data_IF_930958478508
#
_entry.id   IF_930958478508
#
_cell.length_a   1.000
_cell.length_b   1.000
_cell.length_c   1.000
_cell.angle_alpha   90.00
_cell.angle_beta   90.00
_cell.angle_gamma   90.00
#
_symmetry.space_group_name_H-M   'P 1'
#
loop_
_entity.id
_entity.type
_entity.pdbx_description
1 polymer ?
#
# COMPACT_ATOMS: atom_id res chain seq x y z
N UNK A 1 37.80 -14.12 -23.23
CA UNK A 1 36.49 -14.07 -23.01
C UNK A 1 36.23 -12.83 -22.27
N UNK A 2 37.07 -11.94 -21.78
CA UNK A 2 37.30 -10.79 -21.07
C UNK A 2 37.09 -9.84 -22.61
N UNK A 3 37.98 -10.25 -23.21
CA UNK A 3 38.09 -8.60 -24.10
C UNK A 3 36.76 -8.38 -25.31
N UNK A 4 35.67 -10.40 -25.57
CA UNK A 4 34.92 -9.87 -26.26
C UNK A 4 33.53 -9.63 -25.27
N UNK A 5 33.52 -9.26 -24.28
CA UNK A 5 32.49 -8.89 -23.31
C UNK A 5 32.75 -7.11 -23.23
N UNK A 6 34.31 -6.57 -23.65
CA UNK A 6 34.41 -5.53 -23.53
C UNK A 6 34.03 -4.61 -24.81
N UNK A 7 34.41 -5.44 -25.74
CA UNK A 7 33.54 -5.15 -26.93
C UNK A 7 31.98 -5.18 -27.28
N UNK A 8 31.39 -6.08 -26.39
CA UNK A 8 29.80 -5.63 -26.69
C UNK A 8 29.30 -4.97 -25.84
N UNK A 9 29.94 -4.44 -24.95
CA UNK A 9 29.93 -3.01 -24.03
C UNK A 9 29.92 -2.09 -24.55
N UNK A 10 31.14 -1.86 -25.43
CA UNK A 10 31.81 -0.75 -25.91
C UNK A 10 30.80 -0.56 -27.28
N UNK A 11 30.04 -1.72 -28.26
CA UNK A 11 28.95 -1.06 -29.30
C UNK A 11 27.83 -1.49 -28.99
N UNK A 12 27.15 -1.55 -27.41
CA UNK A 12 25.83 -1.79 -26.84
C UNK A 12 25.24 0.07 -26.93
N UNK A 13 23.90 -0.19 -27.56
CA UNK A 13 22.98 0.72 -28.26
C UNK A 13 22.88 1.52 -26.33
N UNK A 14 23.42 1.92 -25.76
CA UNK A 14 23.28 2.60 -24.29
C UNK A 14 22.01 3.60 -24.65
N UNK A 15 21.77 4.06 -24.92
CA UNK A 15 20.12 5.19 -25.20
C UNK A 15 19.23 4.07 -25.27
N UNK A 16 19.62 2.83 -25.98
CA UNK A 16 18.44 2.53 -26.48
C UNK A 16 17.89 0.92 -25.28
N UNK A 17 19.26 0.57 -24.49
CA UNK A 17 19.03 -0.21 -23.50
C UNK A 17 18.18 0.60 -22.40
N UNK A 18 18.80 1.82 -22.12
CA UNK A 18 18.19 2.82 -21.21
C UNK A 18 16.41 2.86 -20.88
N UNK A 19 16.01 3.25 -23.02
CA UNK A 19 14.79 3.51 -22.57
C UNK A 19 14.09 1.92 -22.63
N UNK A 20 14.60 0.87 -23.28
CA UNK A 20 13.68 -0.04 -23.03
C UNK A 20 13.36 -0.67 -21.30
N UNK A 21 14.47 -0.49 -20.79
CA UNK A 21 15.06 -0.75 -19.38
C UNK A 21 13.85 0.09 -18.47
N UNK A 22 14.18 1.27 -19.04
CA UNK A 22 12.68 2.02 -18.03
C UNK A 22 11.51 1.95 -19.01
N UNK A 23 11.07 1.57 -19.98
CA UNK A 23 9.70 1.29 -20.06
C UNK A 23 9.37 -0.06 -19.76
N UNK A 24 10.28 -0.62 -19.44
CA UNK A 24 10.12 -2.11 -19.00
C UNK A 24 9.64 -2.28 -17.65
N UNK A 25 10.48 -1.05 -17.06
CA UNK A 25 10.69 -0.73 -15.47
C UNK A 25 8.76 0.18 -15.37
N UNK A 26 8.36 0.84 -16.48
CA UNK A 26 7.51 1.95 -16.38
C UNK A 26 6.14 0.41 -16.45
N UNK A 27 6.48 -0.44 -16.76
CA UNK A 27 5.14 -1.91 -17.47
C UNK A 27 5.12 -2.81 -16.44
N UNK A 28 6.50 -2.47 -15.24
CA UNK A 28 6.71 -3.50 -14.60
C UNK A 28 5.70 -2.74 -13.19
N UNK A 29 5.97 -1.59 -13.04
CA UNK A 29 5.32 -0.81 -12.17
C UNK A 29 3.46 -0.21 -12.41
N UNK A 30 3.36 -0.44 -13.79
CA UNK A 30 1.87 0.00 -14.48
C UNK A 30 1.18 -0.98 -14.02
N UNK A 31 1.53 -1.91 -14.02
CA UNK A 31 0.71 -3.73 -13.63
C UNK A 31 1.39 -3.92 -12.01
N UNK A 32 0.88 -3.57 -11.24
CA UNK A 32 0.78 -3.82 -9.61
C UNK A 32 0.38 -5.10 -9.70
N UNK A 33 0.51 -5.88 -8.66
CA UNK A 33 0.28 -7.09 -7.90
C UNK A 33 -1.04 -7.60 -8.17
N UNK A 34 -1.83 -6.90 -8.76
CA UNK A 34 -3.02 -7.61 -9.25
C UNK A 34 -3.96 -8.11 -8.03
N UNK A 35 -3.79 -7.25 -7.10
CA UNK A 35 -5.27 -7.63 -6.20
C UNK A 35 -6.11 -7.11 -5.81
N UNK A 36 -6.93 -7.67 -6.96
CA UNK A 36 -8.41 -7.52 -6.82
C UNK A 36 -9.36 -7.50 -5.51
N UNK A 37 -9.50 -6.56 -5.34
CA UNK A 37 -10.80 -6.81 -3.71
C UNK A 37 -11.98 -6.38 -4.01
N UNK A 38 -13.27 -7.45 -3.71
CA UNK A 38 -14.27 -7.05 -4.25
C UNK A 38 -15.34 -5.63 -4.23
N UNK A 39 -15.77 -4.97 -4.63
CA UNK A 39 -15.92 -3.83 -4.69
C UNK A 39 -17.41 -3.88 -3.31
N UNK A 40 -17.18 -2.58 -2.46
CA UNK A 40 -18.35 -2.44 -1.48
C UNK A 40 -19.45 -2.66 -1.76
N UNK A 41 -20.43 -3.36 -1.54
CA UNK A 41 -22.17 -3.05 -2.13
C UNK A 41 -22.63 -2.61 -0.69
N UNK A 42 -22.47 -3.06 0.61
CA UNK A 42 -23.06 -1.98 1.61
C UNK A 42 -21.98 -1.30 2.48
N UNK A 43 -22.55 -0.43 3.01
CA UNK A 43 -21.51 0.50 3.91
C UNK A 43 -21.61 -0.29 5.57
N UNK A 44 -20.33 -0.76 6.11
CA UNK A 44 -20.07 -1.17 6.89
C UNK A 44 -19.02 -0.59 7.48
N UNK A 45 -18.95 -0.35 9.30
CA UNK A 45 -17.75 -0.25 9.74
C UNK A 45 -17.18 -1.10 10.86
N UNK A 46 -15.83 -2.04 10.29
CA UNK A 46 -15.39 -2.84 11.20
C UNK A 46 -13.97 -2.45 12.26
N UNK A 47 -14.25 -2.91 13.60
CA UNK A 47 -12.99 -2.55 14.03
C UNK A 47 -11.70 -3.78 14.59
N UNK A 48 -10.55 -3.18 13.90
CA UNK A 48 -9.62 -4.55 14.13
C UNK A 48 -8.45 -3.95 14.82
N UNK A 49 -8.35 -5.58 15.61
CA UNK A 49 -7.35 -4.98 17.14
C UNK A 49 -5.93 -4.86 16.52
N UNK A 50 -5.04 -4.21 16.36
CA UNK A 50 -3.64 -4.18 15.39
C UNK A 50 -2.76 -5.29 16.41
N UNK A 51 -2.74 -5.57 18.03
CA UNK A 51 -2.05 -6.35 18.81
C UNK A 51 -1.40 -7.69 17.66
N UNK A 52 -0.20 -7.51 18.29
CA UNK A 52 0.85 -8.52 17.64
C UNK A 52 1.04 -9.33 18.40
N UNK A 53 1.62 -10.72 18.59
CA UNK A 53 1.68 -11.45 19.57
C UNK A 53 2.98 -12.14 19.47
N UNK A 54 4.31 -12.00 19.85
CA UNK A 54 5.77 -12.51 19.40
C UNK A 54 5.78 -13.87 20.04
N UNK A 55 5.58 -14.79 18.56
CA UNK A 55 5.49 -16.17 18.78
C UNK A 55 7.54 -16.55 19.41
N UNK A 56 8.10 -16.35 19.44
CA UNK A 56 9.36 -16.43 19.53
C UNK A 56 10.16 -15.13 20.02
N UNK A 57 11.33 -15.61 21.01
CA UNK A 57 12.15 -14.31 21.61
C UNK A 57 12.97 -13.65 20.55
N UNK A 58 12.60 -12.40 20.79
CA UNK A 58 13.41 -11.44 19.86
C UNK A 58 14.73 -10.86 20.70
N UNK A 59 15.87 -11.71 19.76
CA UNK A 59 17.24 -10.81 20.40
C UNK A 59 17.80 -9.84 19.52
N UNK A 60 19.24 -9.44 20.30
CA UNK A 60 19.97 -8.14 19.63
C UNK A 60 20.81 -9.00 19.16
N UNK A 61 20.83 -9.11 17.71
CA UNK A 61 21.93 -9.67 16.82
C UNK A 61 23.49 -9.85 17.24
N UNK A 62 23.88 -9.01 18.14
CA UNK A 62 25.03 -8.29 18.38
C UNK A 62 25.22 -8.93 19.68
N UNK A 63 24.86 -9.01 20.58
CA UNK A 63 24.77 -9.29 22.58
C UNK A 63 24.12 -10.70 22.78
N UNK A 64 22.99 -11.11 21.85
CA UNK A 64 22.09 -12.02 22.14
C UNK A 64 20.94 -11.47 23.36
N UNK A 65 21.32 -10.70 23.47
CA UNK A 65 20.48 -10.42 24.90
C UNK A 65 18.51 -10.45 24.37
N UNK A 66 17.91 -10.98 24.94
CA UNK A 66 16.72 -11.32 24.67
C UNK A 66 15.82 -9.52 25.09
N UNK A 67 15.33 -9.26 23.99
CA UNK A 67 14.71 -7.52 23.83
C UNK A 67 13.50 -7.98 24.09
N UNK A 68 12.31 -8.79 23.58
CA UNK A 68 11.08 -9.45 23.82
C UNK A 68 11.06 -10.76 23.65
N UNK A 69 9.92 -10.94 24.61
CA UNK A 69 10.05 -12.59 25.39
C UNK A 69 9.14 -13.22 24.28
N UNK A 70 8.92 -14.58 23.91
CA UNK A 70 8.11 -15.10 23.56
C UNK A 70 6.56 -14.55 23.85
N UNK A 71 5.48 -14.77 23.43
CA UNK A 71 4.09 -14.72 24.10
C UNK A 71 3.63 -13.30 24.73
N UNK A 72 4.89 -12.28 24.36
CA UNK A 72 4.82 -10.86 24.70
C UNK A 72 3.56 -10.24 23.81
N UNK A 73 2.99 -9.67 24.50
CA UNK A 73 1.43 -9.03 23.00
C UNK A 73 2.10 -7.65 22.93
N UNK A 74 2.02 -6.81 21.71
CA UNK A 74 2.31 -5.31 21.82
C UNK A 74 1.30 -4.59 20.83
N UNK A 75 0.62 -4.24 21.32
CA UNK A 75 -0.71 -2.75 20.59
C UNK A 75 0.93 -2.09 20.21
N UNK A 76 0.92 -1.42 18.77
CA UNK A 76 1.32 -1.01 18.38
C UNK A 76 0.92 0.99 18.87
N UNK A 77 -0.19 0.61 18.53
CA UNK A 77 -1.19 1.87 19.49
C UNK A 77 -0.96 2.62 21.34
N UNK A 78 -0.10 2.19 21.69
CA UNK A 78 -0.21 2.09 23.12
C UNK A 78 1.19 2.86 23.21
N UNK A 79 2.28 2.82 22.24
CA UNK A 79 3.51 3.81 21.79
C UNK A 79 3.56 4.77 20.62
N UNK A 80 2.01 4.47 19.53
CA UNK A 80 2.46 5.73 18.43
C UNK A 80 1.19 6.05 18.33
N UNK A 81 0.31 7.23 18.15
CA UNK A 81 -0.39 7.61 17.67
C UNK A 81 -0.24 7.71 16.66
N UNK A 82 -1.09 6.92 15.44
CA UNK A 82 -1.26 7.08 13.89
C UNK A 82 -2.06 8.25 13.81
N UNK A 83 -1.93 9.33 13.16
CA UNK A 83 -2.57 10.47 12.42
C UNK A 83 -2.86 10.18 11.20
N UNK A 84 -2.56 9.20 10.04
CA UNK A 84 -2.63 9.12 9.05
C UNK A 84 -3.74 8.49 8.40
N UNK A 85 -4.64 8.47 7.43
CA UNK A 85 -5.99 7.71 7.26
C UNK A 85 -5.65 7.08 5.78
N UNK A 86 -5.27 5.68 5.96
CA UNK A 86 -5.21 4.86 4.79
C UNK A 86 -7.04 4.69 3.56
N UNK A 87 -6.82 4.91 2.62
CA UNK A 87 -7.71 4.66 1.42
C UNK A 87 -7.76 3.98 0.47
N UNK A 88 -8.13 3.12 0.34
CA UNK A 88 -8.04 1.60 -0.45
C UNK A 88 -8.71 1.81 -1.31
N UNK A 89 -8.68 1.60 -2.62
CA UNK A 89 -9.47 1.85 -3.93
C UNK A 89 -8.97 1.12 -5.01
N UNK A 90 -10.13 0.88 -5.77
CA UNK A 90 -9.93 0.16 -7.26
C UNK A 90 -9.89 1.61 -7.91
N UNK A 91 -8.30 1.64 -9.05
CA UNK A 91 -8.22 2.76 -9.38
C UNK A 91 -8.32 2.38 -11.25
N UNK A 92 -9.08 1.50 -11.14
CA UNK A 92 -9.72 1.28 -12.68
C UNK A 92 -11.27 1.80 -12.83
N UNK A 93 -11.93 1.58 -11.44
CA UNK A 93 -13.28 2.40 -10.92
C UNK A 93 -13.82 4.02 -11.37
N UNK A 94 -14.34 4.27 -12.39
CA UNK A 94 -14.33 5.87 -12.29
C UNK A 94 -15.29 6.17 -10.97
N UNK A 95 -16.12 5.53 -10.69
CA UNK A 95 -16.88 5.85 -9.59
C UNK A 95 -16.40 5.80 -8.42
N UNK A 96 -15.12 5.21 -8.06
CA UNK A 96 -14.23 4.85 -7.09
C UNK A 96 -13.18 5.87 -7.36
N UNK A 97 -12.72 6.33 -8.15
CA UNK A 97 -12.07 7.47 -8.58
C UNK A 97 -12.52 9.22 -8.12
N UNK A 98 -13.89 9.35 -8.69
CA UNK A 98 -14.61 10.04 -8.38
C UNK A 98 -14.92 10.34 -6.72
N UNK A 99 -15.17 9.75 -6.51
CA UNK A 99 -15.34 9.54 -4.76
C UNK A 99 -13.87 9.88 -4.15
N UNK A 100 -13.07 9.28 -4.15
CA UNK A 100 -11.36 9.48 -3.61
C UNK A 100 -11.17 10.98 -4.33
N UNK A 101 -11.33 11.90 -5.37
CA UNK A 101 -11.39 12.95 -5.75
C UNK A 101 -11.99 13.69 -4.84
N UNK A 102 -13.53 13.20 -4.08
CA UNK A 102 -14.38 14.10 -3.37
C UNK A 102 -13.75 14.09 -2.34
N UNK A 103 -13.22 13.07 -1.69
CA UNK A 103 -12.75 12.37 -0.28
C UNK A 103 -11.45 13.58 -0.37
N UNK A 104 -10.81 13.52 -1.23
CA UNK A 104 -9.27 14.15 -0.76
C UNK A 104 -9.83 16.14 -0.68
N UNK A 105 -10.49 16.34 -1.07
CA UNK A 105 -11.49 17.60 -1.66
C UNK A 105 -11.65 18.07 -0.29
N UNK A 106 -12.06 17.04 0.94
CA UNK A 106 -12.80 16.90 2.49
C UNK A 106 -12.16 17.19 3.36
N UNK A 107 -11.06 16.32 3.23
CA UNK A 107 -9.70 15.96 4.04
C UNK A 107 -8.54 16.76 3.65
N UNK A 108 -7.56 16.90 4.59
CA UNK A 108 -5.86 17.42 4.14
C UNK A 108 -5.13 16.19 3.68
N UNK A 109 -4.55 16.87 2.20
CA UNK A 109 -4.16 15.26 1.55
C UNK A 109 -2.74 15.14 2.32
N UNK A 110 -2.49 15.86 2.97
CA UNK A 110 -1.07 15.20 3.60
C UNK A 110 -1.50 14.23 4.69
N UNK A 111 -2.03 13.61 5.53
CA UNK A 111 -2.74 12.69 6.40
C UNK A 111 -3.41 11.75 5.64
N UNK A 112 -3.34 12.08 4.01
CA UNK A 112 -4.32 10.72 3.60
C UNK A 112 -3.13 10.58 2.87
N UNK A 113 -3.20 8.92 2.91
CA UNK A 113 -2.46 7.64 1.58
C UNK A 113 -3.81 6.96 0.99
N UNK A 114 -3.03 7.28 0.13
CA UNK A 114 -3.77 6.59 -1.11
C UNK A 114 -3.40 5.18 -1.61
N UNK A 115 -3.97 3.95 -1.97
CA UNK A 115 -3.55 2.68 -1.73
C UNK A 115 -4.34 2.23 -2.69
N UNK A 116 -4.15 1.74 -3.82
CA UNK A 116 -4.70 1.31 -4.81
C UNK A 116 -4.87 -0.60 -5.17
N UNK A 117 -5.77 -0.73 -5.16
CA UNK A 117 -6.15 -2.22 -5.18
C UNK A 117 -5.92 -3.26 -6.76
N UNK A 118 -6.12 -2.25 -8.06
CA UNK A 118 -6.01 -2.40 -9.14
C UNK A 118 -5.86 -1.77 -9.74
N UNK A 119 -5.32 -1.25 -10.90
CA UNK A 119 -4.99 -0.11 -12.26
C UNK A 119 -3.69 0.48 -12.49
N UNK A 120 -3.45 1.13 -13.07
CA UNK A 120 -2.35 1.81 -13.65
C UNK A 120 -1.89 3.11 -12.33
N UNK A 121 -1.12 3.11 -11.14
CA UNK A 121 -0.54 3.93 -10.62
C UNK A 121 -0.35 5.25 -10.76
N UNK A 122 0.53 5.31 -12.37
CA UNK A 122 1.51 6.36 -13.00
C UNK A 122 0.30 7.00 -13.45
N UNK A 123 -0.87 6.54 -13.51
CA UNK A 123 -2.00 7.49 -14.44
C UNK A 123 -3.01 7.71 -12.96
N UNK A 124 -3.50 6.96 -12.24
CA UNK A 124 -4.06 7.60 -10.88
C UNK A 124 -3.18 8.66 -10.08
N UNK A 125 -1.56 8.53 -9.95
CA UNK A 125 -1.21 9.69 -9.49
C UNK A 125 -0.96 10.98 -10.29
N UNK A 126 -1.16 11.10 -11.39
CA UNK A 126 -1.51 12.58 -12.65
C UNK A 126 -2.61 13.00 -12.76
N UNK A 127 -3.75 11.60 -12.32
CA UNK A 127 -5.15 12.38 -12.32
C UNK A 127 -5.26 12.97 -10.81
N UNK A 128 -4.87 12.37 -9.77
CA UNK A 128 -4.94 12.39 -8.41
C UNK A 128 -3.97 13.98 -7.75
N UNK A 129 -3.23 14.08 -8.95
CA UNK A 129 -1.98 14.65 -7.96
C UNK A 129 -1.35 15.19 -6.46
N UNK A 130 -1.19 13.29 -6.51
CA UNK A 130 -0.90 12.22 -5.03
C UNK A 130 -0.62 11.59 -5.58
N UNK A 131 0.63 11.01 -4.48
CA UNK A 131 1.15 9.54 -4.44
C UNK A 131 0.13 8.41 -3.94
N UNK A 132 0.53 7.35 -4.51
CA UNK A 132 -0.22 6.27 -4.95
C UNK A 132 0.83 5.44 -4.44
N UNK A 133 -0.14 4.32 -3.63
CA UNK A 133 1.22 2.87 -3.17
C UNK A 133 0.05 1.70 -3.44
N UNK A 134 0.57 0.89 -3.92
CA UNK A 134 -0.01 -0.32 -4.35
C UNK A 134 -0.65 -1.34 -3.30
N UNK A 135 -1.48 -2.03 -3.02
CA UNK A 135 -2.15 -2.39 -2.23
C UNK A 135 -1.11 -3.98 -1.95
N UNK A 136 -0.63 -4.68 -0.95
CA UNK A 136 -0.14 -5.99 -0.69
C UNK A 136 -1.07 -6.76 0.50
N UNK A 137 -0.77 -7.76 -0.12
CA UNK A 137 -1.72 -9.26 0.53
C UNK A 137 -1.58 -8.59 2.21
N UNK A 138 -0.42 -8.70 2.68
CA UNK A 138 -0.16 -8.87 3.97
C UNK A 138 -0.31 -7.40 4.60
N UNK A 139 -0.36 -5.91 3.78
CA UNK A 139 -1.00 -4.92 4.25
C UNK A 139 -2.40 -4.91 4.18
N UNK A 140 -3.38 -6.03 3.17
CA UNK A 140 -4.43 -5.39 3.47
C UNK A 140 -5.44 -6.79 4.41
N UNK A 141 -4.61 -7.72 4.95
CA UNK A 141 -5.09 -8.84 5.69
C UNK A 141 -4.61 -7.98 6.74
N UNK A 142 -3.41 -7.12 7.15
CA UNK A 142 -3.50 -6.70 8.69
C UNK A 142 -4.30 -5.79 9.08
N UNK A 143 -4.74 -4.62 7.89
CA UNK A 143 -5.64 -3.38 8.50
C UNK A 143 -7.26 -3.93 8.32
N UNK A 144 -7.28 -5.06 7.55
CA UNK A 144 -8.97 -6.22 8.20
C UNK A 144 -9.68 -5.05 6.96
N UNK A 145 -9.30 -5.10 5.93
CA UNK A 145 -9.57 -4.56 4.50
C UNK A 145 -10.01 -6.12 3.55
N UNK A 146 -11.59 -5.94 3.77
CA UNK A 146 -12.18 -6.76 2.85
C UNK A 146 -12.91 -6.59 1.63
N UNK A 147 -12.87 -5.09 1.18
CA UNK A 147 -13.76 -4.68 -0.05
C UNK A 147 -13.18 -3.32 -0.32
N UNK A 148 -13.36 -2.90 -1.47
CA UNK A 148 -12.91 -1.36 -1.42
C UNK A 148 -14.59 -0.40 -2.43
N UNK A 149 -14.25 0.50 -2.27
CA UNK A 149 -13.42 1.60 -1.27
C UNK A 149 -13.50 1.25 -0.07
N UNK A 150 -12.50 1.61 0.96
CA UNK A 150 -12.47 1.49 2.23
C UNK A 150 -11.44 2.53 2.86
N UNK A 151 -11.76 3.04 3.78
CA UNK A 151 -11.08 3.81 4.95
C UNK A 151 -10.74 3.52 6.36
N UNK A 152 -9.69 3.50 6.59
CA UNK A 152 -8.68 2.93 7.57
C UNK A 152 -7.77 4.05 8.36
N UNK A 153 -8.34 3.89 9.63
CA UNK A 153 -7.70 4.98 10.72
C UNK A 153 -7.79 4.40 12.18
N UNK A 154 -6.92 5.46 12.67
CA UNK A 154 -6.88 5.12 14.43
C UNK A 154 -8.39 5.17 15.14
N UNK A 155 -8.89 4.65 15.88
CA UNK A 155 -10.03 4.59 16.99
C UNK A 155 -8.98 3.91 17.95
N UNK A 156 -8.87 5.13 18.80
CA UNK A 156 -7.94 4.49 20.64
C UNK A 156 -7.25 3.38 20.23
N UNK A 157 -7.62 2.05 20.81
CA UNK A 157 -6.26 0.78 20.10
C UNK A 157 -6.49 0.09 19.05
N UNK A 158 -7.65 0.52 18.66
CA UNK A 158 -7.93 0.12 17.21
C UNK A 158 -8.10 0.29 15.79
N UNK A 159 -8.37 -0.24 14.76
CA UNK A 159 -8.82 -0.03 13.58
C UNK A 159 -9.59 0.53 13.20
N UNK A 160 -9.96 1.32 13.05
CA UNK A 160 -11.65 2.04 12.68
C UNK A 160 -11.53 1.49 10.94
N UNK A 161 -11.88 0.64 10.12
CA UNK A 161 -12.17 0.06 8.79
C UNK A 161 -13.62 0.37 8.55
N UNK A 162 -13.60 1.52 7.63
CA UNK A 162 -15.16 1.52 6.50
C UNK A 162 -15.03 0.94 5.29
N UNK A 163 -15.85 0.67 5.12
CA UNK A 163 -16.38 0.26 4.07
C UNK A 163 -17.39 1.06 3.33
N UNK A 164 -16.87 2.00 2.30
CA UNK A 164 -18.24 2.71 1.43
C UNK A 164 -18.91 2.33 0.74
N UNK A 165 -20.11 2.18 0.85
CA UNK A 165 -20.42 1.63 -0.79
C UNK A 165 -21.21 2.94 -1.21
N UNK A 166 -20.85 2.80 -2.84
CA UNK A 166 -20.65 3.73 -3.74
C UNK A 166 -21.83 3.40 -4.84
N UNK A 167 -23.00 4.19 -4.92
CA UNK A 167 -24.08 4.16 -5.93
C UNK A 167 -23.37 4.56 -7.42
N UNK A 168 -23.36 3.52 -8.59
CA UNK A 168 -23.40 4.39 -9.94
C UNK A 168 -24.64 5.55 -10.13
#
# INVERSE_FOLDING_TARGET
MIDVMKERVANANWPDIQRRSGDALKRHFAKGPGLALPHVEEARVAFVDPTVEYPEDIKDPTTGTVLIKSGTKINPFDKVRWIRTLVFFDGTSPAQMGWVQQYLREHDPKFVKLIISDGDVQKVMEQLHQRVYWANPLLVSRMGVGAVPSVVSQLGRNLRVEEVAIHD
#
